data_IF_574026468616
#
_entry.id   IF_574026468616
#
_cell.length_a   1.000
_cell.length_b   1.000
_cell.length_c   1.000
_cell.angle_alpha   90.00
_cell.angle_beta   90.00
_cell.angle_gamma   90.00
#
_symmetry.space_group_name_H-M   'P 1'
#
loop_
_entity.id
_entity.type
_entity.pdbx_description
1 polymer ?
#
# COMPACT_ATOMS: atom_id res chain seq x y z
N UNK A 1 -5.02 4.54 0.61
CA UNK A 1 -4.04 5.58 1.42
C UNK A 1 -3.32 5.35 2.32
N UNK A 2 -2.22 4.86 1.56
CA UNK A 2 -1.02 3.95 2.68
C UNK A 2 -0.24 3.88 1.52
N UNK A 3 1.37 4.02 1.13
CA UNK A 3 2.08 3.93 0.45
C UNK A 3 3.40 2.94 1.05
N UNK A 4 3.99 1.83 0.68
CA UNK A 4 5.10 0.72 1.15
C UNK A 4 5.46 0.52 0.01
N UNK A 5 7.22 0.42 0.51
CA UNK A 5 8.25 0.42 -0.79
C UNK A 5 8.78 -1.14 -0.30
N UNK A 6 8.87 -1.82 -1.31
CA UNK A 6 10.08 -3.44 -0.83
C UNK A 6 10.88 -2.96 -1.66
N UNK A 7 12.11 -3.32 -1.06
CA UNK A 7 13.92 -3.21 -0.95
C UNK A 7 13.69 -4.49 -2.75
N UNK A 8 14.48 -4.08 -3.64
CA UNK A 8 14.87 -5.00 -4.84
C UNK A 8 16.34 -4.82 -5.29
N UNK A 9 16.64 -5.50 -5.59
CA UNK A 9 18.21 -6.14 -5.77
C UNK A 9 18.52 -6.68 -6.84
N UNK A 10 20.03 -6.66 -7.75
CA UNK A 10 19.67 -6.57 -8.97
C UNK A 10 20.18 -7.71 -9.19
N UNK A 11 19.82 -8.80 -8.51
CA UNK A 11 19.57 -10.29 -8.64
C UNK A 11 18.02 -10.43 -8.91
N UNK A 12 17.50 -9.66 -8.83
CA UNK A 12 15.68 -9.88 -8.92
C UNK A 12 15.41 -9.79 -10.26
N UNK A 13 14.70 -10.83 -10.97
CA UNK A 13 14.41 -11.12 -11.83
C UNK A 13 12.94 -10.18 -12.27
N UNK A 14 12.34 -9.70 -13.53
CA UNK A 14 11.15 -9.28 -13.91
C UNK A 14 10.08 -10.06 -13.14
N UNK A 15 10.05 -10.91 -13.18
CA UNK A 15 9.08 -12.23 -12.50
C UNK A 15 9.49 -11.79 -10.93
N UNK A 16 10.62 -12.00 -10.13
CA UNK A 16 10.25 -11.73 -9.09
C UNK A 16 9.71 -10.10 -8.74
N UNK A 17 10.31 -9.30 -9.45
CA UNK A 17 9.35 -8.16 -9.56
C UNK A 17 8.19 -7.62 -9.40
N UNK A 18 7.41 -8.62 -10.04
CA UNK A 18 6.07 -8.56 -10.30
C UNK A 18 5.44 -9.71 -8.93
N UNK A 19 6.10 -10.68 -8.75
CA UNK A 19 5.95 -11.09 -7.36
C UNK A 19 5.85 -10.25 -6.28
N UNK A 20 6.97 -9.30 -5.97
CA UNK A 20 6.94 -8.56 -5.04
C UNK A 20 5.73 -7.50 -4.74
N UNK A 21 5.97 -6.97 -6.44
CA UNK A 21 4.83 -5.85 -6.51
C UNK A 21 3.31 -6.49 -5.66
N UNK A 22 2.99 -7.79 -6.30
CA UNK A 22 1.54 -8.41 -5.88
C UNK A 22 1.47 -8.52 -4.33
N UNK A 23 2.45 -8.83 -3.38
CA UNK A 23 2.38 -8.97 -2.50
C UNK A 23 2.28 -7.63 -1.02
N UNK A 24 2.86 -6.38 -2.10
CA UNK A 24 2.82 -5.17 -1.59
C UNK A 24 1.56 -4.91 -1.86
N UNK A 25 1.11 -4.94 -3.17
CA UNK A 25 -0.41 -4.03 -3.05
C UNK A 25 -0.98 -4.81 -2.31
N UNK A 26 -1.11 -6.51 -2.35
CA UNK A 26 -2.43 -7.02 -1.32
C UNK A 26 -2.20 -6.17 -0.08
N UNK A 27 -0.97 -5.71 0.67
CA UNK A 27 -0.73 -5.59 2.11
C UNK A 27 -1.05 -4.21 2.67
N UNK A 28 -1.08 -3.28 1.40
CA UNK A 28 -1.28 -1.72 1.39
C UNK A 28 -2.69 -1.83 1.39
N UNK A 29 -3.11 -2.51 0.31
CA UNK A 29 -4.97 -2.48 0.05
C UNK A 29 -5.26 -2.58 1.67
N UNK A 30 -5.33 -3.97 1.89
CA UNK A 30 -5.36 -4.79 3.28
C UNK A 30 -5.50 -3.48 4.51
N UNK A 31 -4.29 -3.15 4.27
CA UNK A 31 -4.11 -2.21 5.54
C UNK A 31 -4.86 -0.64 5.54
N UNK A 32 -4.95 -0.45 4.15
CA UNK A 32 -6.24 0.57 3.66
C UNK A 32 -7.85 0.64 3.63
N UNK A 33 -7.96 -0.63 3.52
CA UNK A 33 -9.13 -1.57 3.80
C UNK A 33 -9.76 -0.92 5.13
N UNK A 34 -8.82 -1.41 6.26
CA UNK A 34 -9.40 -1.27 7.57
C UNK A 34 -8.69 -0.42 7.69
N UNK A 35 -7.83 0.48 7.81
CA UNK A 35 -8.07 1.83 8.13
C UNK A 35 -9.78 2.61 7.65
N UNK A 36 -9.81 2.41 6.27
CA UNK A 36 -11.29 2.76 6.08
C UNK A 36 -12.45 2.29 7.21
N UNK A 37 -12.71 1.09 7.31
CA UNK A 37 -13.49 0.07 7.95
C UNK A 37 -13.31 1.13 9.39
N UNK A 38 -12.43 1.57 10.11
CA UNK A 38 -12.18 1.94 11.14
C UNK A 38 -12.88 3.70 11.01
N UNK A 39 -13.61 4.30 10.07
CA UNK A 39 -14.00 5.06 9.74
C UNK A 39 -12.74 6.48 9.93
N UNK A 40 -11.13 5.88 10.05
CA UNK A 40 -10.14 6.77 10.31
C UNK A 40 -9.62 7.26 8.88
N UNK A 41 -10.21 7.88 7.94
CA UNK A 41 -9.64 8.18 6.81
C UNK A 41 -10.49 9.21 6.03
N UNK A 42 -10.42 10.45 6.66
CA UNK A 42 -11.23 11.94 6.38
C UNK A 42 -10.44 12.30 4.42
N UNK A 43 -11.52 11.97 3.75
CA UNK A 43 -11.05 12.84 2.43
C UNK A 43 -11.76 14.44 2.04
N UNK A 44 -10.24 14.90 1.90
CA UNK A 44 -11.09 16.50 2.16
C UNK A 44 -9.91 16.87 0.82
N UNK A 45 -10.48 17.81 -0.45
CA UNK A 45 -9.86 18.52 -1.19
C UNK A 45 -8.56 17.90 -2.02
N UNK A 46 -9.43 16.34 -2.56
CA UNK A 46 -8.10 15.80 -3.20
C UNK A 46 -6.92 14.82 -2.33
N UNK A 47 -7.03 15.30 -0.78
CA UNK A 47 -6.23 14.66 0.23
C UNK A 47 -7.11 13.95 0.42
N UNK A 48 -6.14 12.65 1.44
CA UNK A 48 -6.98 12.33 2.49
C UNK A 48 -5.95 12.22 4.03
N UNK A 49 -6.77 12.64 4.83
CA UNK A 49 -6.07 12.89 6.12
C UNK A 49 -6.78 10.99 6.78
N UNK A 50 -5.42 10.61 7.22
CA UNK A 50 -5.68 9.46 7.97
C UNK A 50 -5.16 9.74 9.97
N UNK A 51 -6.36 9.42 10.42
CA UNK A 51 -5.86 9.65 11.78
C UNK A 51 -5.18 8.70 12.44
N UNK A 52 -3.98 8.72 13.09
CA UNK A 52 -3.62 7.77 13.55
C UNK A 52 -3.80 7.41 15.15
#
# INVERSE_FOLDING_TARGET
IEQDVAHVTHNDSVDDLIHKGRDLEKLVLARAIWKHLQRKILVHGNRTVVFE
#
